data_IF_464087516050
#
_entry.id   IF_464087516050
#
_cell.length_a   1.000
_cell.length_b   1.000
_cell.length_c   1.000
_cell.angle_alpha   90.00
_cell.angle_beta   90.00
_cell.angle_gamma   90.00
#
_symmetry.space_group_name_H-M   'P 1'
#
loop_
_entity.id
_entity.type
_entity.pdbx_description
1 polymer ?
#
# COMPACT_ATOMS: atom_id res chain seq x y z
N UNK A 1 21.06 5.14 -14.08
CA UNK A 1 20.68 6.05 -12.67
C UNK A 1 20.26 5.22 -11.79
N UNK A 2 19.80 3.98 -11.02
CA UNK A 2 19.88 3.13 -10.78
C UNK A 2 20.08 3.22 -8.92
N UNK A 3 20.71 4.13 -8.27
CA UNK A 3 21.41 4.01 -7.43
C UNK A 3 20.87 4.54 -5.37
N UNK A 4 19.76 5.26 -6.08
CA UNK A 4 18.76 6.28 -5.09
C UNK A 4 17.77 5.36 -4.35
N UNK A 5 17.16 4.51 -5.24
CA UNK A 5 15.98 3.69 -4.57
C UNK A 5 16.64 2.20 -3.37
N UNK A 6 18.11 2.05 -3.25
CA UNK A 6 18.69 0.85 -2.07
C UNK A 6 18.80 1.48 -1.12
N UNK A 7 19.15 3.14 -0.64
CA UNK A 7 19.43 3.43 0.58
C UNK A 7 18.22 3.58 1.38
N UNK A 8 17.32 4.16 0.82
CA UNK A 8 16.04 4.89 1.25
C UNK A 8 14.70 3.12 2.05
N UNK A 9 15.38 2.13 0.78
CA UNK A 9 15.17 0.86 1.62
C UNK A 9 15.52 -0.04 2.60
N UNK A 10 16.44 0.64 2.95
CA UNK A 10 17.65 -0.18 4.44
C UNK A 10 16.87 0.55 5.56
N UNK A 11 16.68 1.16 5.90
CA UNK A 11 15.76 1.46 7.28
C UNK A 11 14.47 0.84 7.16
N UNK A 12 14.01 0.43 6.16
CA UNK A 12 12.60 -0.53 6.11
C UNK A 12 12.97 -1.98 6.80
N UNK A 13 14.01 -2.37 6.85
CA UNK A 13 14.08 -4.00 7.05
C UNK A 13 14.79 -3.92 8.72
N UNK A 14 13.86 -4.85 9.24
CA UNK A 14 14.26 -5.56 10.83
C UNK A 14 14.80 -6.84 10.29
N UNK A 15 16.19 -6.43 10.79
CA UNK A 15 16.97 -7.90 11.36
C UNK A 15 17.14 -8.40 12.22
N UNK A 16 16.64 -7.38 13.25
CA UNK A 16 16.93 -7.82 14.91
C UNK A 16 16.04 -8.93 15.15
N UNK A 17 16.13 -10.35 15.43
CA UNK A 17 15.45 -11.48 16.28
C UNK A 17 14.17 -10.83 17.02
N UNK A 18 14.64 -9.99 17.91
CA UNK A 18 13.34 -9.59 18.90
C UNK A 18 12.21 -8.61 18.30
N UNK A 19 13.24 -7.57 17.51
CA UNK A 19 11.89 -6.82 16.44
C UNK A 19 11.17 -7.83 14.88
N UNK A 20 11.73 -8.66 14.75
CA UNK A 20 10.96 -9.80 14.08
C UNK A 20 9.93 -10.85 14.73
N UNK A 21 10.25 -11.16 15.84
CA UNK A 21 9.38 -11.56 16.73
C UNK A 21 8.57 -10.43 17.19
N UNK A 22 8.41 -9.62 17.66
CA UNK A 22 7.59 -8.75 17.89
C UNK A 22 6.50 -8.39 16.73
N UNK A 23 6.80 -8.11 15.89
CA UNK A 23 6.15 -8.03 14.64
C UNK A 23 5.16 -9.19 13.96
N UNK A 24 5.93 -10.34 14.09
CA UNK A 24 5.37 -11.66 13.85
C UNK A 24 4.12 -11.63 14.80
N UNK A 25 4.73 -11.69 16.02
CA UNK A 25 3.33 -11.44 17.65
C UNK A 25 2.68 -10.89 17.19
N UNK A 26 2.58 -9.47 16.38
CA UNK A 26 1.38 -8.29 16.30
C UNK A 26 0.64 -8.94 15.14
N UNK A 27 1.08 -9.83 14.15
CA UNK A 27 0.28 -10.63 13.17
C UNK A 27 -0.76 -11.86 13.70
N UNK A 28 -0.12 -12.67 14.87
CA UNK A 28 -0.66 -13.17 15.39
C UNK A 28 -1.69 -12.83 16.34
N UNK A 29 -1.70 -12.12 17.09
CA UNK A 29 -2.40 -11.71 18.58
C UNK A 29 -4.03 -10.77 17.68
N UNK A 30 -3.85 -10.33 16.55
CA UNK A 30 -4.42 -9.54 15.48
C UNK A 30 -5.29 -10.37 14.68
N UNK A 31 -4.57 -11.41 14.26
CA UNK A 31 -5.26 -12.63 13.57
C UNK A 31 -5.02 -11.81 12.10
N UNK A 32 -4.10 -10.94 11.90
CA UNK A 32 -3.71 -10.73 10.58
C UNK A 32 -3.75 -11.60 9.55
N UNK A 33 -4.52 -11.95 8.10
CA UNK A 33 -4.46 -12.91 7.02
C UNK A 33 -2.84 -11.87 6.22
N UNK A 34 -2.39 -13.59 6.08
CA UNK A 34 -1.00 -13.40 5.37
C UNK A 34 -1.46 -14.40 4.24
N UNK A 35 -0.78 -13.64 3.42
CA UNK A 35 -0.54 -14.66 1.63
C UNK A 35 0.76 -15.10 1.50
N UNK A 36 1.04 -16.72 1.17
CA UNK A 36 1.86 -17.84 1.07
C UNK A 36 1.82 -17.43 -0.36
N UNK A 37 3.44 -17.27 -0.95
CA UNK A 37 3.41 -17.42 -2.55
C UNK A 37 5.06 -18.15 -2.84
N UNK A 38 4.91 -18.60 -4.06
CA UNK A 38 6.20 -19.53 -4.24
C UNK A 38 6.54 -18.20 -5.60
N UNK A 39 7.74 -18.40 -5.27
CA UNK A 39 8.65 -16.92 -6.20
C UNK A 39 8.34 -17.34 -7.66
N UNK A 40 8.38 -18.32 -8.11
CA UNK A 40 8.16 -18.87 -9.91
C UNK A 40 6.66 -19.16 -10.45
N UNK A 41 5.73 -18.84 -9.62
CA UNK A 41 4.37 -19.53 -9.62
C UNK A 41 3.37 -18.67 -9.28
N UNK A 42 2.19 -18.53 -9.62
CA UNK A 42 0.94 -18.13 -9.83
C UNK A 42 -0.12 -18.26 -8.31
N UNK A 43 0.83 -19.78 -8.10
CA UNK A 43 -0.03 -20.10 -6.79
C UNK A 43 0.20 -19.05 -5.50
N UNK A 44 -0.88 -19.11 -5.18
CA UNK A 44 -0.98 -18.49 -3.32
C UNK A 44 -1.59 -19.39 -2.22
N UNK A 45 -1.60 -18.89 -2.04
CA UNK A 45 -2.72 -19.66 -0.23
C UNK A 45 -2.68 -18.47 0.62
N UNK A 46 -3.78 -18.45 1.28
CA UNK A 46 -4.13 -17.44 2.88
C UNK A 46 -3.87 -18.52 4.08
N UNK A 47 -3.07 -18.02 4.87
CA UNK A 47 -2.95 -18.33 6.13
C UNK A 47 -3.24 -17.10 6.86
N UNK A 48 -2.85 -17.74 8.29
CA UNK A 48 -2.17 -16.77 9.49
C UNK A 48 -1.47 -17.51 10.10
N UNK A 49 -0.30 -16.23 11.10
CA UNK A 49 0.24 -16.99 11.94
C UNK A 49 -0.63 -17.23 13.50
N UNK A 50 -0.63 -18.42 13.47
CA UNK A 50 -1.06 -19.15 14.82
C UNK A 50 -0.38 -18.86 15.82
N UNK A 51 1.07 -19.31 16.10
CA UNK A 51 1.81 -19.05 17.21
C UNK A 51 3.39 -18.42 17.02
N UNK A 52 3.91 -17.73 17.60
CA UNK A 52 5.40 -17.37 17.80
C UNK A 52 6.03 -17.71 18.69
N UNK A 53 6.80 -18.54 18.82
CA UNK A 53 7.76 -18.84 19.60
C UNK A 53 9.55 -18.48 19.53
N UNK A 54 9.21 -17.05 20.65
CA UNK A 54 10.61 -16.00 20.09
C UNK A 54 11.92 -16.21 20.74
N UNK A 55 11.65 -17.74 21.81
CA UNK A 55 12.95 -18.38 22.86
C UNK A 55 13.53 -19.25 21.73
N UNK A 56 12.71 -19.87 20.77
CA UNK A 56 13.47 -20.88 19.80
C UNK A 56 13.66 -20.02 18.35
N UNK A 57 12.79 -18.81 18.12
CA UNK A 57 12.96 -17.97 16.36
C UNK A 57 11.76 -19.13 15.81
N UNK A 58 10.67 -19.85 16.26
CA UNK A 58 9.50 -20.33 15.52
C UNK A 58 8.22 -19.65 15.15
N UNK A 59 7.67 -19.61 14.10
CA UNK A 59 6.45 -19.60 13.90
C UNK A 59 5.70 -20.67 13.45
N UNK A 60 4.53 -21.10 13.93
CA UNK A 60 3.41 -21.45 13.11
C UNK A 60 2.30 -20.82 12.52
N UNK A 61 2.56 -21.57 11.13
CA UNK A 61 1.13 -21.12 10.24
C UNK A 61 0.08 -21.98 10.04
N UNK A 62 -0.78 -21.48 9.65
CA UNK A 62 -2.14 -22.08 9.17
C UNK A 62 -1.73 -22.60 8.08
N UNK A 63 -2.37 -23.98 7.94
CA UNK A 63 -2.20 -25.08 6.54
C UNK A 63 -3.53 -24.71 5.86
N UNK A 64 -3.64 -24.50 4.19
CA UNK A 64 -4.22 -24.61 3.46
C UNK A 64 -4.99 -25.90 3.42
N UNK A 65 -6.66 -25.76 3.54
CA UNK A 65 -7.45 -27.03 3.15
C UNK A 65 -7.13 -27.59 2.14
N UNK A 66 -6.12 -27.23 1.28
CA UNK A 66 -6.19 -28.09 -0.35
C UNK A 66 -4.78 -28.67 0.16
N UNK A 67 -4.77 -30.30 0.19
CA UNK A 67 -3.67 -30.49 0.62
C UNK A 67 -2.64 -30.51 -0.99
N UNK A 68 -2.89 -30.54 -2.17
CA UNK A 68 -1.85 -30.30 -2.84
C UNK A 68 -1.14 -28.85 -3.24
N UNK A 69 -1.53 -27.52 -2.11
CA UNK A 69 -1.57 -26.72 -1.97
C UNK A 69 -0.16 -26.71 -1.17
N UNK A 70 -0.65 -27.89 -0.41
CA UNK A 70 0.47 -27.46 1.14
C UNK A 70 1.93 -28.21 0.94
N UNK A 71 1.28 -29.69 -0.33
CA UNK A 71 2.58 -30.41 -0.74
C UNK A 71 3.30 -29.45 -1.45
N UNK A 72 2.85 -28.41 -2.22
CA UNK A 72 3.83 -27.33 -3.28
C UNK A 72 4.62 -26.40 -2.28
N UNK A 73 3.81 -26.08 -1.41
CA UNK A 73 4.67 -25.13 -0.08
C UNK A 73 5.57 -26.08 0.83
N UNK A 74 5.08 -26.92 1.13
CA UNK A 74 6.45 -27.47 1.91
C UNK A 74 7.29 -28.01 0.91
N UNK A 75 7.19 -28.22 -0.33
CA UNK A 75 8.63 -28.42 -1.15
C UNK A 75 9.57 -27.64 -1.72
N UNK A 76 8.83 -26.00 -1.52
CA UNK A 76 9.72 -25.26 -1.70
C UNK A 76 10.73 -24.61 -0.77
N UNK A 77 12.38 -24.30 -1.49
CA UNK A 77 12.80 -24.37 -0.60
C UNK A 77 12.56 -22.22 -0.19
N UNK A 78 11.79 -21.64 -0.81
CA UNK A 78 11.63 -20.43 -0.74
C UNK A 78 9.78 -20.29 -0.24
N UNK A 79 9.50 -19.17 0.76
CA UNK A 79 8.05 -19.04 0.45
C UNK A 79 7.99 -17.76 0.98
N UNK A 80 7.48 -16.90 -0.41
CA UNK A 80 7.27 -15.35 0.04
C UNK A 80 5.98 -14.83 0.98
N UNK A 81 6.05 -14.31 2.04
CA UNK A 81 5.35 -13.80 2.93
C UNK A 81 4.81 -12.34 2.77
N UNK A 82 2.96 -12.09 2.35
CA UNK A 82 2.92 -10.91 2.77
C UNK A 82 2.08 -11.02 3.61
N UNK A 83 1.78 -9.70 4.09
CA UNK A 83 0.64 -9.18 5.04
C UNK A 83 0.26 -7.89 4.72
N UNK A 84 -0.48 -7.02 5.59
CA UNK A 84 -0.87 -6.02 5.47
C UNK A 84 -1.17 -5.49 7.35
N UNK A 85 -0.45 -5.41 7.88
CA UNK A 85 -0.72 -4.45 9.58
C UNK A 85 -0.62 -2.69 9.93
N UNK A 86 -1.70 -2.84 10.00
CA UNK A 86 -1.63 -0.98 9.98
C UNK A 86 -1.93 0.01 8.90
N UNK A 87 -2.51 -0.87 7.96
CA UNK A 87 -1.71 -0.24 6.33
C UNK A 87 -0.33 -0.12 6.02
N UNK A 88 0.54 -0.56 6.59
CA UNK A 88 1.52 -1.07 6.18
C UNK A 88 2.52 -2.54 5.64
N UNK A 89 2.77 -2.27 4.49
CA UNK A 89 3.39 -3.87 3.67
C UNK A 89 4.40 -4.16 4.95
N UNK A 90 4.01 -5.62 5.09
CA UNK A 90 5.11 -6.61 5.49
C UNK A 90 5.27 -7.82 4.71
N UNK A 91 6.61 -7.91 5.00
CA UNK A 91 6.80 -9.29 3.44
C UNK A 91 8.27 -9.66 4.04
N UNK A 92 8.38 -10.84 3.85
CA UNK A 92 9.54 -11.37 4.37
C UNK A 92 9.61 -12.84 3.58
N UNK A 93 10.84 -13.58 3.69
CA UNK A 93 10.88 -14.96 3.17
C UNK A 93 11.57 -15.95 4.08
N UNK A 94 10.50 -16.93 3.94
CA UNK A 94 11.03 -18.22 5.02
C UNK A 94 11.51 -19.57 4.35
N UNK A 95 12.81 -19.32 4.77
CA UNK A 95 13.28 -20.88 4.24
C UNK A 95 13.01 -22.11 4.73
N UNK A 96 11.94 -22.50 3.70
CA UNK A 96 11.36 -23.73 4.23
C UNK A 96 9.99 -23.38 4.70
N UNK A 97 9.13 -24.52 4.87
CA UNK A 97 7.96 -24.88 5.62
C UNK A 97 8.14 -26.67 5.66
N UNK A 98 7.91 -26.42 7.11
CA UNK A 98 7.73 -28.16 7.63
C UNK A 98 6.26 -28.34 8.08
N UNK A 99 5.80 -29.21 7.04
CA UNK A 99 4.54 -29.41 7.59
C UNK A 99 3.98 -30.43 8.57
N UNK A 100 3.46 -30.11 9.10
CA UNK A 100 3.63 -30.76 10.90
C UNK A 100 1.62 -30.31 11.23
N UNK A 101 1.53 -31.60 12.23
CA UNK A 101 0.51 -31.56 12.57
C UNK A 101 0.01 -30.91 13.96
N UNK A 102 -0.55 -29.92 14.45
CA UNK A 102 -1.00 -29.26 15.63
C UNK A 102 -2.02 -29.60 16.30
N UNK A 103 -2.66 -30.72 17.64
CA UNK A 103 -3.48 -30.98 18.06
C UNK A 103 -4.51 -32.53 16.17
N UNK A 104 -5.62 -31.62 15.96
CA UNK A 104 -5.78 -32.29 14.68
C UNK A 104 -5.60 -31.39 13.68
N UNK A 105 -4.85 -30.29 13.19
CA UNK A 105 -5.13 -29.22 12.33
C UNK A 105 -4.02 -29.65 11.89
N UNK A 106 -3.89 -29.32 10.24
CA UNK A 106 -2.97 -28.99 9.56
C UNK A 106 -1.65 -27.65 10.19
N UNK A 107 -0.73 -27.83 10.10
CA UNK A 107 -0.08 -26.38 10.23
C UNK A 107 1.46 -26.34 9.47
N UNK A 108 2.08 -25.68 9.09
CA UNK A 108 3.23 -24.95 8.79
C UNK A 108 3.94 -24.74 10.18
N UNK A 109 5.37 -25.49 10.34
CA UNK A 109 6.06 -24.91 11.15
C UNK A 109 7.61 -23.85 10.38
N UNK A 110 8.00 -22.83 10.66
CA UNK A 110 9.30 -22.23 9.78
C UNK A 110 9.88 -21.32 10.94
N UNK A 111 11.37 -21.27 10.88
CA UNK A 111 12.29 -20.33 11.75
C UNK A 111 11.94 -19.16 11.06
N UNK A 112 12.26 -17.89 12.03
CA UNK A 112 12.09 -16.72 12.03
C UNK A 112 12.93 -16.42 10.36
N UNK A 113 12.27 -15.36 9.63
CA UNK A 113 13.05 -15.08 8.64
C UNK A 113 14.28 -13.97 9.09
N UNK A 114 15.19 -14.16 8.17
CA UNK A 114 16.97 -13.55 8.51
C UNK A 114 16.14 -11.90 8.17
N UNK A 115 15.50 -11.40 7.68
CA UNK A 115 15.11 -10.16 7.62
C UNK A 115 13.73 -9.76 7.48
N UNK A 116 13.06 -8.75 7.39
CA UNK A 116 11.33 -9.12 7.68
C UNK A 116 11.53 -7.20 6.52
N UNK A 117 10.82 -7.14 5.52
CA UNK A 117 10.46 -5.52 4.88
C UNK A 117 9.11 -5.30 5.92
N UNK A 118 8.94 -4.42 6.70
CA UNK A 118 8.10 -3.42 7.34
C UNK A 118 8.19 -2.08 6.76
N UNK A 119 7.40 -2.11 5.77
CA UNK A 119 7.77 -0.84 4.22
C UNK A 119 6.79 -0.10 4.54
N UNK A 120 6.67 1.42 5.60
CA UNK A 120 6.40 2.54 5.72
C UNK A 120 6.85 3.17 4.57
N UNK A 121 6.04 3.19 3.69
CA UNK A 121 6.62 4.39 2.57
C UNK A 121 5.76 5.47 2.56
N UNK A 122 5.19 5.69 3.42
CA UNK A 122 4.35 6.98 4.00
C UNK A 122 4.30 7.70 4.97
N UNK A 123 5.43 8.24 5.01
CA UNK A 123 5.18 9.18 5.80
C UNK A 123 4.46 9.96 6.15
N UNK A 124 3.51 10.74 5.14
CA UNK A 124 2.37 11.01 5.42
C UNK A 124 1.04 10.78 4.69
N UNK A 125 0.05 10.53 6.08
CA UNK A 125 -1.21 10.56 6.15
C UNK A 125 -2.10 10.60 4.72
N UNK A 126 -2.60 9.28 4.37
CA UNK A 126 -3.91 9.77 3.09
C UNK A 126 -4.83 9.44 3.32
N UNK A 127 -5.92 10.21 3.07
CA UNK A 127 -7.45 10.20 2.96
C UNK A 127 -8.00 10.04 1.58
N UNK A 128 -9.04 8.78 1.31
CA UNK A 128 -9.82 8.09 0.39
C UNK A 128 -10.78 9.55 0.59
N UNK A 129 -10.87 10.30 -1.06
CA UNK A 129 -11.46 11.26 -0.97
C UNK A 129 -13.35 10.42 -1.23
N UNK A 130 -14.64 11.22 -1.18
CA UNK A 130 -15.41 10.72 -1.15
C UNK A 130 -16.14 10.71 -2.64
N UNK A 131 -17.12 9.37 -2.72
CA UNK A 131 -17.58 9.13 -4.00
C UNK A 131 -18.33 10.13 -4.34
N UNK A 132 -18.88 10.95 -4.06
CA UNK A 132 -20.32 11.99 -4.27
C UNK A 132 -19.58 13.55 -4.72
N UNK A 133 -18.71 13.51 -4.26
CA UNK A 133 -17.86 15.35 -4.02
C UNK A 133 -16.39 15.05 -3.93
N UNK A 134 -15.74 14.80 -4.91
CA UNK A 134 -14.05 15.03 -5.12
C UNK A 134 -13.17 16.14 -5.00
N UNK A 135 -12.60 16.29 -5.19
CA UNK A 135 -11.34 17.19 -5.98
C UNK A 135 -11.29 16.66 -6.88
N UNK A 136 -10.98 18.09 -8.12
CA UNK A 136 -10.44 17.43 -9.09
C UNK A 136 -8.81 18.15 -9.62
N UNK A 137 -8.00 17.80 -10.20
CA UNK A 137 -7.23 18.19 -10.13
C UNK A 137 -6.83 18.19 -11.83
N UNK A 138 -6.85 19.67 -12.43
CA UNK A 138 -6.64 20.18 -13.91
C UNK A 138 -5.19 20.22 -14.21
N UNK A 139 -4.96 19.30 -15.32
CA UNK A 139 -3.09 19.41 -15.29
C UNK A 139 -3.36 20.61 -16.44
N UNK A 140 -1.90 21.11 -16.40
CA UNK A 140 -1.47 22.32 -17.34
C UNK A 140 0.19 21.66 -18.22
N UNK A 141 -0.95 20.87 -19.14
CA UNK A 141 0.19 20.42 -19.84
C UNK A 141 0.63 21.19 -21.09
N UNK A 142 1.02 22.63 -20.65
CA UNK A 142 1.59 24.06 -21.59
C UNK A 142 0.10 24.21 -23.20
N UNK A 143 0.71 25.43 -23.69
CA UNK A 143 -0.28 26.28 -24.34
C UNK A 143 -0.71 25.53 -25.42
N UNK A 144 0.18 24.21 -25.93
CA UNK A 144 0.40 23.15 -27.12
C UNK A 144 -1.18 22.40 -26.40
N UNK A 145 -1.87 22.18 -25.61
CA UNK A 145 -2.58 21.13 -25.51
C UNK A 145 -4.33 21.90 -26.00
N UNK A 146 -4.90 21.15 -26.28
CA UNK A 146 -6.02 21.27 -26.88
C UNK A 146 -6.97 21.89 -25.60
N UNK A 147 -6.78 20.88 -24.56
CA UNK A 147 -7.67 21.67 -23.53
C UNK A 147 -6.99 20.77 -22.36
N UNK A 148 -6.48 21.61 -20.63
CA UNK A 148 -6.17 20.51 -19.86
C UNK A 148 -7.21 20.14 -19.36
N UNK A 149 -6.45 18.75 -19.13
CA UNK A 149 -7.44 17.36 -18.70
C UNK A 149 -7.90 17.42 -16.89
N UNK A 150 -9.02 17.53 -16.44
CA UNK A 150 -9.23 17.64 -15.17
C UNK A 150 -9.72 15.80 -14.73
N UNK A 151 -8.67 15.97 -13.56
CA UNK A 151 -8.55 14.48 -13.82
C UNK A 151 -9.26 14.36 -12.08
N UNK A 152 -10.07 13.34 -11.66
CA UNK A 152 -10.49 12.91 -10.34
C UNK A 152 -9.35 12.51 -9.68
N UNK A 153 -9.62 13.40 -8.15
CA UNK A 153 -8.38 12.74 -7.02
C UNK A 153 -9.15 11.62 -6.26
N UNK A 154 -8.21 10.61 -6.30
CA UNK A 154 -8.80 9.40 -5.47
C UNK A 154 -8.48 9.27 -3.86
N UNK A 155 -7.36 10.03 -3.99
CA UNK A 155 -6.75 10.13 -2.22
C UNK A 155 -5.79 11.41 -2.24
N UNK A 156 -5.82 11.98 -1.23
CA UNK A 156 -5.33 13.02 -0.99
C UNK A 156 -4.52 13.08 0.78
N UNK A 157 -3.61 13.17 0.92
CA UNK A 157 -2.41 13.30 1.90
C UNK A 157 -1.29 14.98 1.83
N UNK A 158 -0.80 15.22 2.76
CA UNK A 158 -0.04 16.72 2.99
C UNK A 158 1.21 17.07 1.71
N UNK A 159 1.37 15.47 1.27
CA UNK A 159 2.74 15.67 0.46
C UNK A 159 2.07 15.30 -1.04
N UNK A 160 0.90 14.90 -1.08
CA UNK A 160 0.49 14.48 -2.68
C UNK A 160 -0.63 13.88 -2.96
N UNK A 161 -0.95 13.72 -3.58
CA UNK A 161 -2.07 12.62 -4.44
C UNK A 161 -2.34 11.91 -4.95
N UNK A 162 -2.93 10.55 -5.39
CA UNK A 162 -3.42 10.30 -6.35
C UNK A 162 -4.61 10.67 -7.16
N UNK A 163 -4.23 10.29 -8.68
CA UNK A 163 -5.44 10.89 -9.79
C UNK A 163 -5.98 9.72 -10.22
N UNK A 164 -7.31 9.25 -10.63
CA UNK A 164 -8.13 8.23 -11.84
C UNK A 164 -8.52 9.12 -13.09
N UNK A 165 -7.98 8.17 -13.73
CA UNK A 165 -8.38 8.72 -15.32
C UNK A 165 -8.62 7.54 -16.45
N UNK A 166 -9.41 7.84 -16.88
CA UNK A 166 -9.03 6.83 -17.94
C UNK A 166 -7.67 6.67 -19.07
N UNK A 167 -7.79 5.19 -19.60
CA UNK A 167 -6.20 4.83 -19.70
C UNK A 167 -5.42 6.18 -20.80
N UNK A 168 -6.31 6.35 -21.84
CA UNK A 168 -5.87 7.02 -23.20
C UNK A 168 -6.39 8.88 -22.60
N UNK A 169 -7.04 9.28 -21.79
CA UNK A 169 -7.20 10.40 -21.08
C UNK A 169 -6.00 11.44 -21.26
N UNK A 170 -4.51 11.20 -20.39
CA UNK A 170 -3.61 12.03 -20.54
C UNK A 170 -2.72 10.66 -20.41
N UNK A 171 -1.07 11.21 -20.82
CA UNK A 171 -0.05 10.38 -20.56
C UNK A 171 0.73 11.10 -20.03
N UNK A 172 1.05 11.01 -18.45
CA UNK A 172 1.66 11.38 -17.68
C UNK A 172 2.98 10.45 -17.35
N UNK A 173 4.67 11.24 -17.83
CA UNK A 173 5.56 10.20 -17.53
C UNK A 173 6.13 10.15 -16.26
N UNK A 174 6.53 9.14 -15.90
CA UNK A 174 7.18 9.34 -14.06
C UNK A 174 8.58 10.34 -13.69
N UNK A 175 8.47 10.86 -12.80
CA UNK A 175 9.32 12.05 -13.04
C UNK A 175 8.95 13.09 -13.54
N UNK A 176 8.16 13.47 -14.03
CA UNK A 176 7.49 14.86 -14.98
C UNK A 176 7.13 15.57 -13.79
N UNK A 177 7.41 16.80 -13.82
CA UNK A 177 7.23 18.22 -13.01
C UNK A 177 5.89 18.95 -13.79
N UNK A 178 4.97 19.24 -12.94
CA UNK A 178 4.02 20.01 -14.25
C UNK A 178 2.86 20.90 -13.34
N UNK A 179 2.99 21.89 -13.60
CA UNK A 179 1.81 22.99 -13.02
C UNK A 179 0.29 22.05 -12.88
N UNK A 180 -0.28 22.53 -12.29
CA UNK A 180 -2.13 22.05 -11.74
C UNK A 180 -2.79 22.98 -11.00
N UNK A 181 -3.85 22.69 -11.06
CA UNK A 181 -5.39 23.37 -9.98
C UNK A 181 -5.75 22.53 -9.60
N UNK A 182 -5.68 22.49 -8.44
CA UNK A 182 -6.54 21.49 -7.36
C UNK A 182 -8.20 22.03 -7.42
N UNK A 183 -9.16 21.73 -7.72
CA UNK A 183 -9.93 22.16 -7.09
C UNK A 183 -10.59 21.68 -6.10
N UNK A 184 -10.78 22.12 -4.88
CA UNK A 184 -11.12 21.54 -3.81
C UNK A 184 -12.88 21.97 -3.73
N UNK A 185 -13.84 20.90 -3.59
CA UNK A 185 -14.76 20.90 -2.97
C UNK A 185 -15.49 21.87 -2.21
N UNK A 186 -16.40 22.80 -2.01
CA UNK A 186 -16.38 23.82 -1.30
C UNK A 186 -15.48 24.97 -1.02
N UNK A 187 -14.20 24.87 -1.33
CA UNK A 187 -13.23 25.57 -1.27
C UNK A 187 -12.64 26.51 -2.15
N UNK A 188 -11.09 26.91 -2.15
CA UNK A 188 -10.92 27.72 -3.19
C UNK A 188 -10.08 26.53 -4.18
N UNK A 189 -10.09 27.10 -5.64
CA UNK A 189 -9.05 26.41 -6.40
C UNK A 189 -7.42 26.89 -6.26
N UNK A 190 -6.09 25.94 -6.00
CA UNK A 190 -4.95 26.15 -5.78
C UNK A 190 -3.78 25.57 -6.89
N UNK A 191 -3.22 26.20 -6.79
CA UNK A 191 -2.20 26.25 -7.84
C UNK A 191 -1.20 25.67 -7.39
N UNK A 192 -0.43 24.51 -7.74
CA UNK A 192 0.70 23.30 -6.96
C UNK A 192 1.28 23.31 -8.32
N UNK A 193 2.36 22.86 -8.04
CA UNK A 193 3.41 21.92 -9.02
C UNK A 193 3.78 20.46 -8.04
N UNK A 194 3.38 19.94 -9.19
CA UNK A 194 3.74 18.35 -9.09
C UNK A 194 4.02 17.39 -9.66
N UNK A 195 5.17 16.43 -9.31
CA UNK A 195 5.66 15.64 -9.72
C UNK A 195 4.81 14.05 -9.71
N UNK A 196 5.02 13.81 -10.97
CA UNK A 196 5.01 12.12 -11.26
C UNK A 196 5.71 11.33 -10.62
N UNK A 197 4.89 10.40 -9.58
CA UNK A 197 6.04 9.22 -8.73
C UNK A 197 5.74 7.43 -9.37
N UNK A 198 4.54 7.40 -9.73
CA UNK A 198 4.44 5.94 -10.05
C UNK A 198 2.41 6.52 -10.93
N UNK A 199 2.68 5.03 -11.67
CA UNK A 199 1.26 5.02 -12.53
C UNK A 199 1.30 3.57 -12.82
N UNK A 200 0.47 3.42 -12.80
CA UNK A 200 -0.15 2.02 -12.62
C UNK A 200 -1.86 1.74 -13.24
N UNK A 201 -1.82 0.93 -14.24
CA UNK A 201 -3.58 0.43 -14.83
C UNK A 201 -4.47 -0.10 -13.36
N UNK A 202 -5.13 0.13 -13.18
CA UNK A 202 -6.14 -0.36 -12.31
C UNK A 202 -7.45 -1.26 -12.92
N UNK A 203 -8.13 -1.86 -12.22
CA UNK A 203 -9.43 -2.26 -12.53
C UNK A 203 -10.64 -2.26 -11.84
N UNK A 204 -11.43 -1.36 -11.68
CA UNK A 204 -12.46 -1.19 -10.70
C UNK A 204 -13.36 -2.68 -10.98
N UNK A 205 -14.46 -2.19 -9.57
CA UNK A 205 -15.21 -3.67 -9.47
C UNK A 205 -16.23 -3.99 -10.54
N UNK A 206 -16.95 -2.48 -11.31
CA UNK A 206 -17.52 -2.94 -12.63
C UNK A 206 -17.01 -3.21 -14.07
N UNK A 207 -15.56 -3.64 -14.25
CA UNK A 207 -14.68 -4.13 -14.71
C UNK A 207 -14.00 -2.68 -15.98
N UNK A 208 -14.12 -1.99 -15.34
CA UNK A 208 -13.83 -0.49 -16.34
C UNK A 208 -12.16 -0.78 -15.79
N UNK A 209 -10.99 -0.19 -16.82
CA UNK A 209 -9.72 -0.05 -17.11
C UNK A 209 -9.26 0.90 -16.73
N UNK A 210 -9.26 1.79 -15.32
CA UNK A 210 -8.52 3.26 -15.48
C UNK A 210 -7.17 3.01 -15.26
N UNK A 211 -6.35 4.42 -15.04
CA UNK A 211 -5.04 4.30 -14.49
C UNK A 211 -5.37 5.53 -13.61
N UNK A 212 -4.60 4.72 -12.54
CA UNK A 212 -4.07 5.54 -11.02
C UNK A 212 -2.59 6.04 -11.47
N UNK A 213 -2.33 7.26 -11.26
CA UNK A 213 -1.08 8.41 -10.94
C UNK A 213 -1.18 8.84 -9.75
N UNK A 214 0.30 8.51 -9.03
CA UNK A 214 0.39 8.90 -8.04
C UNK A 214 0.93 10.67 -8.50
N UNK A 215 1.21 11.20 -7.53
CA UNK A 215 1.89 12.53 -7.45
C UNK A 215 2.10 13.08 -5.94
N UNK A 216 3.40 13.54 -6.13
CA UNK A 216 3.83 14.25 -4.47
C UNK A 216 3.74 15.92 -5.10
N UNK A 217 3.33 16.16 -4.46
CA UNK A 217 3.48 18.17 -4.26
C UNK A 217 5.19 18.27 -3.87
N UNK A 218 5.23 19.16 -4.89
CA UNK A 218 7.31 19.98 -4.96
C UNK A 218 7.02 20.97 -3.71
N UNK A 219 6.52 22.42 -4.56
CA UNK A 219 6.07 23.50 -3.62
C UNK A 219 4.74 24.00 -3.35
N UNK A 220 4.33 24.01 -1.89
CA UNK A 220 3.24 24.55 -1.76
C UNK A 220 3.15 26.09 -0.85
N UNK A 221 2.88 27.02 -1.69
CA UNK A 221 2.31 28.32 -0.96
C UNK A 221 1.91 28.28 0.46
N UNK A 222 2.27 28.69 1.53
CA UNK A 222 1.71 28.61 2.90
C UNK A 222 -0.18 28.91 2.67
N UNK A 223 -0.55 29.89 2.24
CA UNK A 223 -1.96 29.79 1.94
C UNK A 223 -2.74 28.76 1.51
N UNK A 224 -2.23 27.98 0.08
CA UNK A 224 -2.70 26.55 -0.43
C UNK A 224 -2.05 25.35 0.62
N UNK A 225 -0.97 25.40 1.42
CA UNK A 225 -0.91 24.22 2.55
C UNK A 225 -1.95 24.66 3.51
N UNK A 226 -2.22 25.87 3.84
CA UNK A 226 -3.40 26.01 5.10
C UNK A 226 -4.34 25.20 4.58
N UNK A 227 -5.44 25.73 3.08
CA UNK A 227 -6.24 25.69 2.87
C UNK A 227 -6.11 24.15 2.61
N UNK A 228 -5.39 23.44 1.91
CA UNK A 228 -5.06 22.04 1.88
C UNK A 228 -4.90 20.95 3.31
N UNK A 229 -4.65 21.60 3.92
CA UNK A 229 -4.69 21.43 5.69
C UNK A 229 -5.95 20.97 6.33
N UNK A 230 -6.60 22.05 5.98
CA UNK A 230 -7.98 22.32 6.40
C UNK A 230 -9.13 20.91 5.52
N UNK A 231 -9.17 21.03 4.57
CA UNK A 231 -9.66 19.98 3.63
C UNK A 231 -9.61 18.61 4.26
N UNK A 232 -8.00 18.21 4.28
CA UNK A 232 -7.93 16.94 4.53
C UNK A 232 -8.35 16.85 6.48
N UNK A 233 -7.95 17.47 7.11
CA UNK A 233 -9.00 17.40 8.39
C UNK A 233 -10.43 17.53 8.41
N UNK A 234 -10.79 18.32 7.79
CA UNK A 234 -12.46 18.18 7.61
C UNK A 234 -12.66 16.50 6.58
N UNK A 235 -12.15 15.56 5.68
CA UNK A 235 -12.21 14.57 5.66
C UNK A 235 -11.90 13.60 6.65
N UNK A 236 -10.67 13.64 7.27
CA UNK A 236 -10.80 12.66 8.27
C UNK A 236 -11.84 12.89 9.62
N UNK A 237 -12.20 14.25 9.67
CA UNK A 237 -13.35 14.06 10.54
C UNK A 237 -15.07 13.17 10.17
N UNK A 238 -14.95 13.49 8.84
CA UNK A 238 -16.45 12.47 7.96
C UNK A 238 -15.53 11.09 8.33
N UNK A 239 -14.62 10.97 8.08
CA UNK A 239 -14.63 9.51 8.00
C UNK A 239 -14.43 8.71 9.02
N UNK A 240 -14.11 9.25 10.42
CA UNK A 240 -14.16 8.90 11.83
C UNK A 240 -16.04 9.17 12.41
N UNK A 241 -16.07 9.79 11.82
CA UNK A 241 -17.97 10.11 12.11
C UNK A 241 -19.04 8.88 11.30
N UNK A 242 -18.65 8.15 10.36
CA UNK A 242 -18.86 7.29 9.66
C UNK A 242 -18.59 5.92 10.20
N UNK A 243 -16.86 5.90 10.61
CA UNK A 243 -16.23 4.80 11.62
C UNK A 243 -17.55 4.50 12.85
N UNK A 244 -18.07 5.78 13.47
CA UNK A 244 -18.50 5.73 14.73
C UNK A 244 -19.97 5.19 14.90
N UNK A 245 -20.67 5.58 12.99
CA UNK A 245 -22.15 5.37 13.32
C UNK A 245 -22.80 6.41 13.45
N UNK A 246 -22.37 7.98 13.25
CA UNK A 246 -22.71 8.88 14.21
C UNK A 246 -23.30 9.77 11.91
N UNK A 247 -23.45 9.23 11.50
CA UNK A 247 -24.58 9.78 10.32
C UNK A 247 -25.50 10.70 10.45
#
# INVERSE_FOLDING_TARGET
MAMDNDQQTSHCHLTEPAQIGGLLQSLCDRQIPISLRLEDSTLYSASSVLSVDKANGRIVLDASAAPAVNACLARSPLVHVHAELDKVQVHFVLAGLDDTQLEHDKVFTARFPQRLLHLQRRELYRLSTPLSHWPECEINLGDDAEANPRLRVADIGAGGMALLHALEAVHLPLGQQLPCLLHIPDGPSLEIDIRVCNDRPISTADGRQLRRTGVAFQTLAPAAQKHLSRYIFALDRLRNARRQGKD
#
